data_IF_609137209876
#
_entry.id   IF_609137209876
#
_cell.length_a   1.000
_cell.length_b   1.000
_cell.length_c   1.000
_cell.angle_alpha   90.00
_cell.angle_beta   90.00
_cell.angle_gamma   90.00
#
_symmetry.space_group_name_H-M   'P 1'
#
loop_
_entity.id
_entity.type
_entity.pdbx_description
1 polymer ?
#
# COMPACT_ATOMS: atom_id res chain seq x y z
N UNK A 1 46.97 20.94 -26.59
CA UNK A 1 46.87 19.77 -27.04
C UNK A 1 46.08 19.75 -25.35
N UNK A 2 45.08 20.39 -24.87
CA UNK A 2 44.14 19.79 -24.73
C UNK A 2 43.44 18.14 -23.95
N UNK A 3 43.29 19.08 -22.76
CA UNK A 3 42.52 18.19 -21.54
C UNK A 3 41.29 17.62 -22.35
N UNK A 4 40.19 16.85 -21.95
CA UNK A 4 38.99 17.27 -21.34
C UNK A 4 39.29 16.01 -19.67
N UNK A 5 38.15 16.80 -19.12
CA UNK A 5 37.48 15.99 -17.82
C UNK A 5 36.06 16.19 -18.53
N UNK A 6 35.00 15.79 -17.48
CA UNK A 6 34.06 15.61 -17.23
C UNK A 6 33.27 14.40 -18.63
N UNK A 7 33.09 13.51 -17.85
CA UNK A 7 31.55 12.52 -18.17
C UNK A 7 30.62 12.70 -16.59
N UNK A 8 29.74 13.41 -16.83
CA UNK A 8 28.95 13.67 -15.44
C UNK A 8 27.73 12.84 -15.90
N UNK A 9 27.98 11.07 -15.14
CA UNK A 9 26.96 10.40 -15.13
C UNK A 9 26.27 11.28 -13.92
N UNK A 10 24.92 11.70 -13.58
CA UNK A 10 23.75 11.43 -13.06
C UNK A 10 23.76 10.31 -12.68
N UNK A 11 23.81 10.23 -11.35
CA UNK A 11 23.15 8.86 -10.63
C UNK A 11 22.14 9.13 -10.33
N UNK A 12 20.95 8.42 -10.89
CA UNK A 12 19.35 9.09 -10.52
C UNK A 12 19.05 8.37 -9.23
N UNK A 13 18.69 9.58 -8.13
CA UNK A 13 18.07 9.43 -7.30
C UNK A 13 17.30 7.99 -7.06
N UNK A 14 16.84 6.60 -6.82
CA UNK A 14 16.27 5.84 -6.57
C UNK A 14 16.08 6.15 -4.99
N UNK A 15 15.40 6.73 -4.67
CA UNK A 15 14.52 6.86 -3.06
C UNK A 15 13.38 5.92 -3.09
N UNK A 16 13.40 4.54 -3.02
CA UNK A 16 12.30 3.70 -2.47
C UNK A 16 12.45 3.99 -0.97
N UNK A 17 11.87 5.24 -0.80
CA UNK A 17 11.50 4.79 1.02
C UNK A 17 11.11 3.76 1.49
N UNK A 18 12.08 3.05 2.49
CA UNK A 18 11.92 1.41 2.91
C UNK A 18 10.66 1.78 4.31
N UNK A 19 9.64 0.78 3.95
CA UNK A 19 8.67 0.36 4.79
C UNK A 19 9.47 0.30 6.44
N UNK A 20 9.75 1.05 7.19
CA UNK A 20 10.43 1.20 8.18
C UNK A 20 9.13 0.43 9.45
N UNK A 21 9.76 -0.47 10.45
CA UNK A 21 8.74 -0.90 11.38
C UNK A 21 9.59 -0.23 12.42
N UNK A 22 8.65 0.16 12.99
CA UNK A 22 8.96 1.17 14.56
C UNK A 22 8.53 0.17 15.78
N UNK A 23 9.19 0.48 17.09
CA UNK A 23 9.23 -0.36 18.18
C UNK A 23 8.17 -0.55 18.87
N UNK A 24 7.09 0.58 18.55
CA UNK A 24 5.71 0.13 19.01
C UNK A 24 4.92 -0.25 18.07
N UNK A 25 5.38 -0.81 16.84
CA UNK A 25 4.76 -1.57 16.27
C UNK A 25 4.00 -3.25 16.76
N UNK A 26 3.11 -3.99 16.57
CA UNK A 26 3.08 -5.45 16.41
C UNK A 26 3.66 -6.13 15.90
N UNK A 27 4.01 -7.26 16.03
CA UNK A 27 4.81 -8.08 15.56
C UNK A 27 3.85 -8.25 14.20
N UNK A 28 4.49 -8.35 12.97
CA UNK A 28 3.80 -8.60 11.69
C UNK A 28 3.30 -9.99 12.16
N UNK A 29 2.28 -10.64 11.34
CA UNK A 29 1.39 -11.94 10.76
C UNK A 29 1.67 -12.34 9.64
N UNK A 30 2.36 -13.70 10.00
CA UNK A 30 2.78 -14.45 8.53
C UNK A 30 1.47 -15.18 8.33
N UNK A 31 0.54 -15.58 7.23
CA UNK A 31 0.13 -16.97 7.05
C UNK A 31 -0.06 -17.50 5.40
N UNK A 32 0.73 -18.41 5.44
CA UNK A 32 0.89 -19.52 4.10
C UNK A 32 -0.35 -20.36 3.94
N UNK A 33 -0.36 -21.09 2.61
CA UNK A 33 -1.20 -21.99 2.24
C UNK A 33 -1.11 -21.53 0.84
N UNK A 34 -2.17 -22.51 0.38
CA UNK A 34 -2.42 -23.28 -1.08
C UNK A 34 -3.76 -23.32 -1.25
N UNK A 35 -4.62 -22.43 -2.41
CA UNK A 35 -6.26 -22.68 -2.69
C UNK A 35 -6.75 -21.89 -2.03
N UNK A 36 -8.05 -21.67 -2.33
CA UNK A 36 -8.94 -21.22 -1.31
C UNK A 36 -9.31 -21.76 0.13
N UNK A 37 -8.92 -21.10 1.05
CA UNK A 37 -8.58 -21.01 2.61
C UNK A 37 -9.34 -20.25 3.32
N UNK A 38 -10.05 -20.60 4.32
CA UNK A 38 -10.66 -19.83 5.39
C UNK A 38 -9.36 -20.02 6.80
N UNK A 39 -8.86 -18.56 7.00
CA UNK A 39 -7.80 -19.24 8.33
C UNK A 39 -8.39 -19.19 9.69
N UNK A 40 -7.82 -19.64 10.08
CA UNK A 40 -7.53 -19.46 12.11
C UNK A 40 -8.15 -17.84 12.26
N UNK A 41 -8.48 -17.67 13.21
CA UNK A 41 -9.02 -16.42 13.75
C UNK A 41 -7.64 -15.91 14.51
N UNK A 42 -7.54 -14.45 14.45
CA UNK A 42 -6.28 -13.29 14.46
C UNK A 42 -6.59 -12.06 15.04
N UNK A 43 -6.31 -11.23 16.00
CA UNK A 43 -6.20 -10.27 16.40
C UNK A 43 -5.79 -9.14 15.45
N UNK A 44 -6.51 -7.79 15.41
CA UNK A 44 -5.92 -6.60 15.01
C UNK A 44 -5.99 -5.73 16.29
N UNK A 45 -5.16 -4.72 16.38
CA UNK A 45 -5.36 -3.63 17.05
C UNK A 45 -5.84 -2.77 16.83
N UNK A 46 -6.06 -2.85 15.91
CA UNK A 46 -7.01 -1.33 14.81
C UNK A 46 -5.85 -0.53 13.99
N UNK A 47 -6.38 0.80 13.19
CA UNK A 47 -5.77 1.14 12.55
C UNK A 47 -5.53 0.99 11.18
N UNK A 48 -4.19 1.20 10.97
CA UNK A 48 -3.91 1.31 9.71
C UNK A 48 -3.28 -0.31 9.65
N UNK A 49 -3.88 -0.94 9.08
CA UNK A 49 -3.79 -2.23 8.49
C UNK A 49 -3.25 -2.40 6.97
N UNK A 50 -2.04 -3.26 6.88
CA UNK A 50 -1.45 -3.46 5.38
C UNK A 50 -1.14 -5.01 5.36
N UNK A 51 -1.61 -5.25 4.37
CA UNK A 51 -1.32 -6.80 4.15
C UNK A 51 -0.97 -7.03 2.79
N UNK A 52 0.64 -7.49 2.69
CA UNK A 52 1.84 -7.60 1.62
C UNK A 52 1.68 -8.99 1.05
N UNK A 53 1.50 -9.90 0.13
CA UNK A 53 1.32 -10.53 -0.36
C UNK A 53 1.90 -11.20 -1.38
N UNK A 54 2.05 -12.88 -2.03
CA UNK A 54 2.70 -13.04 -2.81
C UNK A 54 1.30 -14.68 -2.85
N UNK A 55 1.29 -14.43 -4.40
CA UNK A 55 0.72 -16.09 -4.58
C UNK A 55 1.36 -16.25 -6.17
N UNK A 56 1.34 -17.39 -6.65
CA UNK A 56 1.96 -17.80 -7.64
C UNK A 56 0.75 -18.97 -8.91
N UNK A 57 -0.05 -18.85 -8.40
CA UNK A 57 -1.06 -18.74 -9.40
C UNK A 57 -1.61 -18.32 -10.42
N UNK A 58 -2.64 -18.88 -11.15
CA UNK A 58 -3.14 -18.44 -12.69
C UNK A 58 -4.12 -17.75 -12.51
N UNK A 59 -5.48 -18.11 -11.50
CA UNK A 59 -6.44 -17.78 -11.65
C UNK A 59 -6.47 -17.11 -10.65
N UNK A 60 -8.03 -16.56 -9.91
CA UNK A 60 -7.99 -15.13 -9.15
C UNK A 60 -7.58 -15.60 -7.92
N UNK A 61 -6.57 -14.35 -7.49
CA UNK A 61 -6.65 -14.21 -6.09
C UNK A 61 -6.91 -13.31 -5.22
N UNK A 62 -8.09 -13.70 -4.42
CA UNK A 62 -9.01 -12.68 -3.76
C UNK A 62 -8.65 -13.09 -2.36
N UNK A 63 -8.50 -11.78 -1.64
CA UNK A 63 -8.26 -12.11 -0.27
C UNK A 63 -8.88 -10.98 0.51
N UNK A 64 -10.41 -11.53 1.31
CA UNK A 64 -11.21 -10.41 1.84
C UNK A 64 -11.26 -11.06 3.35
N UNK A 65 -10.77 -9.81 4.36
CA UNK A 65 -11.05 -9.54 6.04
C UNK A 65 -11.85 -9.66 6.45
N UNK A 66 -12.02 -10.67 7.31
CA UNK A 66 -13.68 -10.90 7.46
C UNK A 66 -13.46 -10.48 8.80
N UNK A 67 -14.28 -9.63 9.62
CA UNK A 67 -14.50 -9.40 10.99
C UNK A 67 -15.69 -10.55 11.65
N UNK A 68 -14.98 -11.23 12.78
CA UNK A 68 -15.96 -12.30 13.51
C UNK A 68 -16.65 -11.95 14.29
N UNK A 69 -16.82 -10.62 14.76
CA UNK A 69 -17.49 -10.28 15.93
C UNK A 69 -18.57 -9.12 15.48
N UNK A 70 -18.32 -8.17 15.22
CA UNK A 70 -18.73 -6.53 14.53
C UNK A 70 -18.25 -6.29 13.47
N UNK A 71 -18.44 -5.29 12.25
CA UNK A 71 -17.92 -4.81 11.51
C UNK A 71 -18.31 -5.02 9.67
N UNK A 72 -17.79 -4.35 8.81
CA UNK A 72 -17.65 -4.70 7.25
C UNK A 72 -16.46 -5.53 6.50
N UNK A 73 -16.73 -6.35 6.16
CA UNK A 73 -15.92 -7.11 5.54
C UNK A 73 -15.09 -6.25 4.43
N UNK A 74 -13.41 -5.92 4.45
CA UNK A 74 -12.97 -5.45 3.68
C UNK A 74 -11.78 -6.29 2.64
N UNK A 75 -12.75 -5.69 1.57
CA UNK A 75 -11.39 -6.20 0.18
C UNK A 75 -9.86 -5.67 0.21
N UNK A 76 -9.05 -6.95 0.58
CA UNK A 76 -7.51 -6.85 0.62
C UNK A 76 -7.31 -6.36 -0.64
N UNK A 77 -7.46 -7.97 -1.73
CA UNK A 77 -6.59 -8.27 -2.93
C UNK A 77 -7.56 -8.78 -3.49
N UNK A 78 -8.22 -8.53 -4.84
CA UNK A 78 -8.65 -8.88 -5.68
C UNK A 78 -7.71 -8.74 -7.41
N UNK A 79 -7.20 -9.68 -7.79
CA UNK A 79 -5.93 -10.16 -8.59
C UNK A 79 -6.16 -11.21 -9.16
N UNK A 80 -5.83 -11.57 -10.57
CA UNK A 80 -5.61 -12.54 -11.23
C UNK A 80 -4.17 -12.54 -11.58
N UNK A 81 -3.84 -13.95 -11.30
CA UNK A 81 -2.86 -14.88 -11.63
C UNK A 81 -1.79 -14.34 -10.48
N UNK A 82 -0.43 -14.38 -11.14
CA UNK A 82 0.45 -14.39 -10.12
C UNK A 82 0.20 -12.87 -9.66
N UNK A 83 0.80 -13.02 -7.89
CA UNK A 83 0.64 -11.82 -7.40
C UNK A 83 1.86 -11.46 -6.73
N UNK A 84 2.69 -10.15 -6.35
CA UNK A 84 3.74 -9.45 -5.65
C UNK A 84 3.09 -8.45 -5.42
N UNK A 85 2.66 -7.76 -4.61
CA UNK A 85 2.02 -6.61 -3.31
C UNK A 85 1.83 -5.99 -2.19
N UNK A 86 1.53 -5.28 -2.42
CA UNK A 86 0.35 -5.14 -1.07
C UNK A 86 -0.57 -3.96 -1.35
N UNK A 87 -1.90 -4.10 -0.01
CA UNK A 87 -2.97 -3.18 0.32
C UNK A 87 -3.36 -3.33 1.68
N UNK A 88 -3.88 -1.95 2.13
CA UNK A 88 -4.12 -1.79 2.81
C UNK A 88 -5.37 -0.51 3.71
N UNK A 89 -5.66 -0.74 4.38
CA UNK A 89 -7.17 -0.49 5.23
C UNK A 89 -6.89 0.36 5.96
N UNK A 90 -8.19 0.99 6.77
CA UNK A 90 -8.04 1.15 8.13
C UNK A 90 -9.18 0.48 8.81
N UNK A 91 -8.67 -0.92 9.70
CA UNK A 91 -9.33 -1.74 10.41
C UNK A 91 -9.82 -1.39 12.10
N UNK A 92 -11.05 -1.65 12.07
CA UNK A 92 -11.07 -1.64 13.69
C UNK A 92 -10.41 -2.91 14.65
N UNK A 93 -10.47 -2.49 15.63
CA UNK A 93 -9.62 -3.34 16.75
C UNK A 93 -10.72 -4.83 16.81
N UNK A 94 -10.12 -5.58 16.53
CA UNK A 94 -10.72 -7.18 17.01
C UNK A 94 -10.41 -8.52 16.63
N UNK A 95 -11.39 -9.46 16.61
CA UNK A 95 -10.72 -10.52 15.88
C UNK A 95 -11.48 -10.72 14.42
N UNK A 96 -9.98 -11.34 13.97
CA UNK A 96 -11.30 -11.52 12.18
C UNK A 96 -9.87 -12.47 11.99
N UNK A 97 -10.45 -13.14 10.62
CA UNK A 97 -9.88 -14.56 9.50
C UNK A 97 -10.04 -13.44 8.62
N UNK A 98 -9.17 -14.61 7.37
CA UNK A 98 -9.13 -13.81 6.13
C UNK A 98 -9.96 -15.22 5.34
N UNK A 99 -10.79 -14.82 4.15
CA UNK A 99 -11.22 -15.64 3.08
C UNK A 99 -10.49 -15.48 2.22
N UNK A 100 -9.84 -16.95 1.67
CA UNK A 100 -9.14 -16.60 0.94
C UNK A 100 -9.62 -17.25 -0.78
N UNK A 101 -9.91 -16.99 -2.04
CA UNK A 101 -9.81 -17.59 -2.80
C UNK A 101 -8.86 -17.45 -4.16
N UNK A 102 -8.31 -18.47 -4.21
CA UNK A 102 -6.90 -18.96 -4.73
C UNK A 102 -6.51 -20.56 -5.22
N UNK A 103 -5.90 -20.46 -6.81
CA UNK A 103 -5.10 -22.23 -7.50
C UNK A 103 -4.34 -22.24 -6.93
N UNK A 104 -3.09 -21.21 -6.01
CA UNK A 104 -1.53 -21.61 -5.97
C UNK A 104 -1.49 -21.60 -4.93
N UNK A 105 0.05 -21.76 -4.33
CA UNK A 105 -0.04 -21.30 -3.34
C UNK A 105 0.66 -19.51 -2.96
N UNK A 106 0.38 -19.46 -1.50
CA UNK A 106 0.44 -18.07 -1.06
C UNK A 106 0.96 -17.82 -0.14
N UNK A 107 1.29 -16.54 0.27
CA UNK A 107 1.60 -15.64 1.42
C UNK A 107 1.61 -14.63 1.65
N UNK A 108 0.93 -14.29 2.81
CA UNK A 108 -0.03 -13.25 3.36
C UNK A 108 0.80 -12.36 4.39
N UNK A 109 1.88 -11.32 4.56
CA UNK A 109 2.02 -10.92 5.83
C UNK A 109 0.85 -9.44 6.11
N UNK A 110 0.51 -9.64 7.68
CA UNK A 110 -0.66 -8.72 8.02
C UNK A 110 0.30 -8.05 8.87
N UNK A 111 0.59 -6.10 8.80
CA UNK A 111 1.65 -5.26 9.29
C UNK A 111 -0.49 -4.57 9.77
N UNK A 112 0.46 -3.86 11.44
CA UNK A 112 0.18 -2.66 11.77
C UNK A 112 1.08 -1.39 12.06
N UNK A 113 1.39 -0.91 11.23
CA UNK A 113 2.59 0.02 11.44
C UNK A 113 1.98 1.34 12.00
N UNK A 114 2.64 1.59 13.10
CA UNK A 114 2.41 3.17 14.05
C UNK A 114 3.57 4.02 14.42
N UNK A 115 4.00 4.13 13.47
CA UNK A 115 5.14 5.44 13.46
C UNK A 115 4.82 6.52 13.98
N UNK A 116 5.06 6.94 14.82
CA UNK A 116 5.36 8.61 15.62
C UNK A 116 5.83 9.81 14.47
N UNK A 117 5.02 11.05 15.34
CA UNK A 117 5.68 12.54 13.85
C UNK A 117 7.04 12.45 13.20
N UNK A 118 7.68 12.19 14.55
CA UNK A 118 9.05 12.60 13.78
C UNK A 118 9.71 11.16 13.48
N UNK A 119 9.29 10.05 13.12
CA UNK A 119 9.43 8.83 12.64
C UNK A 119 8.97 9.50 10.57
N UNK A 120 8.35 9.81 10.54
CA UNK A 120 7.22 10.36 9.08
C UNK A 120 8.19 11.28 8.33
N UNK A 121 7.96 11.09 7.20
CA UNK A 121 8.83 12.04 6.24
C UNK A 121 7.88 13.09 5.88
N UNK A 122 8.49 14.02 5.76
CA UNK A 122 7.64 15.64 5.58
C UNK A 122 7.37 15.37 3.94
N UNK A 123 6.24 16.24 3.67
CA UNK A 123 5.95 16.49 1.47
C UNK A 123 6.76 17.66 1.63
N UNK A 124 7.43 18.09 0.59
CA UNK A 124 6.93 17.01 -0.96
C UNK A 124 7.28 15.50 -1.00
N UNK A 125 6.81 14.96 -0.97
CA UNK A 125 7.55 13.31 -1.68
C UNK A 125 7.20 13.05 -3.25
N UNK A 126 8.09 12.39 -3.71
CA UNK A 126 8.20 11.44 -4.94
C UNK A 126 8.08 9.92 -5.03
N UNK A 127 7.35 9.22 -5.81
CA UNK A 127 7.26 7.79 -5.54
C UNK A 127 7.27 7.34 -6.84
N UNK A 128 7.69 6.23 -6.93
CA UNK A 128 7.31 5.38 -8.36
C UNK A 128 7.67 3.69 -8.36
N UNK A 129 6.70 3.16 -9.15
CA UNK A 129 6.64 1.71 -8.48
C UNK A 129 5.87 1.25 -10.04
N UNK A 130 5.97 -0.32 -9.97
CA UNK A 130 5.04 -1.47 -11.14
C UNK A 130 4.18 -2.20 -10.23
N UNK A 131 3.42 -2.47 -10.21
CA UNK A 131 1.86 -2.95 -9.33
C UNK A 131 1.99 -2.03 -8.46
N UNK A 132 0.96 -2.98 -7.16
CA UNK A 132 0.23 -2.43 -5.93
C UNK A 132 1.48 -2.76 -4.89
N UNK A 133 1.53 -0.97 -3.88
CA UNK A 133 1.97 -1.14 -3.52
C UNK A 133 1.75 -0.23 -2.07
N UNK A 134 2.56 0.14 -1.05
CA UNK A 134 2.32 0.96 -0.06
C UNK A 134 3.77 1.81 0.38
N UNK A 135 3.72 3.06 0.70
CA UNK A 135 4.74 3.71 0.73
C UNK A 135 4.45 4.96 2.35
N UNK A 136 5.62 5.14 3.15
CA UNK A 136 5.55 6.05 4.03
C UNK A 136 6.25 5.35 5.25
N UNK A 137 6.52 6.04 6.47
CA UNK A 137 4.77 6.96 6.96
C UNK A 137 5.62 8.39 6.46
N UNK A 138 4.41 9.22 5.62
CA UNK A 138 4.47 10.40 5.80
C UNK A 138 4.02 11.03 7.02
N UNK A 139 4.18 12.60 7.21
CA UNK A 139 3.56 13.67 7.82
C UNK A 139 2.97 14.60 6.43
N UNK A 140 1.47 14.85 6.95
CA UNK A 140 0.72 15.59 6.06
C UNK A 140 0.14 16.85 7.23
N UNK A 141 -0.17 17.84 6.69
CA UNK A 141 0.07 19.00 7.19
C UNK A 141 -1.24 19.94 6.32
N UNK A 142 -2.43 19.35 6.23
CA UNK A 142 -3.58 19.41 5.65
C UNK A 142 -3.68 19.68 4.37
N UNK A 143 -4.23 20.59 3.58
CA UNK A 143 -4.88 20.68 2.33
C UNK A 143 -3.54 20.35 1.10
N UNK A 144 -3.22 19.58 0.67
CA UNK A 144 -1.72 19.54 -0.55
C UNK A 144 -2.65 19.15 -1.96
N UNK A 145 -1.81 18.63 -2.70
CA UNK A 145 -1.77 18.44 -4.06
C UNK A 145 -1.11 17.33 -4.34
N UNK A 146 -1.60 16.74 -5.02
CA UNK A 146 -1.21 15.09 -5.36
C UNK A 146 -1.21 15.26 -7.25
N UNK A 147 -0.58 14.75 -7.81
CA UNK A 147 -0.10 14.24 -9.19
C UNK A 147 0.54 13.12 -9.82
N UNK A 148 -0.43 12.48 -10.36
CA UNK A 148 -0.41 10.74 -10.55
C UNK A 148 -0.53 10.85 -12.13
N UNK A 149 0.49 9.93 -12.78
CA UNK A 149 0.64 9.10 -13.79
C UNK A 149 0.81 7.44 -13.56
N UNK A 150 0.01 6.64 -14.55
CA UNK A 150 -0.23 5.36 -14.59
C UNK A 150 0.10 4.95 -16.08
N UNK A 151 0.98 4.28 -16.73
CA UNK A 151 1.26 4.00 -17.83
C UNK A 151 0.85 2.08 -18.06
N UNK A 152 0.02 1.53 -17.34
CA UNK A 152 -0.92 0.34 -17.25
C UNK A 152 -1.80 0.12 -17.58
N UNK A 153 -2.72 -1.20 -17.38
CA UNK A 153 -3.58 -1.26 -17.88
C UNK A 153 -4.39 -2.11 -16.84
N UNK A 154 -5.68 -1.52 -16.78
CA UNK A 154 -6.67 -1.87 -15.20
C UNK A 154 -6.48 -0.83 -13.95
N UNK A 155 -6.56 -1.48 -13.12
CA UNK A 155 -6.82 -0.44 -12.05
C UNK A 155 -5.67 0.66 -11.92
N UNK A 156 -5.54 2.33 -11.72
CA UNK A 156 -4.61 2.93 -10.46
C UNK A 156 -5.67 3.55 -9.52
N UNK A 157 -5.38 2.70 -8.62
CA UNK A 157 -5.94 3.38 -6.96
C UNK A 157 -5.32 3.86 -6.51
N UNK A 158 -5.19 5.51 -5.78
CA UNK A 158 -4.48 5.41 -4.69
C UNK A 158 -5.26 6.44 -3.75
N UNK A 159 -4.99 5.97 -2.25
CA UNK A 159 -5.27 6.11 -0.64
C UNK A 159 -4.19 6.44 -0.25
N UNK A 160 -5.03 7.58 0.94
CA UNK A 160 -4.14 7.91 1.97
C UNK A 160 -4.59 7.11 3.18
N UNK A 161 -3.97 6.57 3.79
CA UNK A 161 -4.92 5.89 5.18
C UNK A 161 -3.54 6.71 6.51
N UNK A 162 -4.76 7.77 7.01
CA UNK A 162 -4.67 8.78 7.90
C UNK A 162 -4.29 7.47 9.04
N UNK A 163 -3.36 7.14 10.17
CA UNK A 163 -2.88 6.48 11.17
C UNK A 163 -3.75 7.20 12.39
N UNK A 164 -4.54 8.19 12.69
CA UNK A 164 -5.57 8.82 13.27
C UNK A 164 -6.47 8.91 12.89
N UNK A 165 -7.26 8.54 11.47
CA UNK A 165 -8.68 8.79 11.10
C UNK A 165 -9.06 7.76 11.10
N UNK A 166 -10.31 7.56 10.87
CA UNK A 166 -11.60 6.93 10.41
C UNK A 166 -11.60 6.12 8.70
N UNK A 167 -11.25 7.05 8.14
CA UNK A 167 -11.86 6.85 6.76
C UNK A 167 -10.35 7.17 6.18
N UNK A 168 -9.96 6.27 5.07
CA UNK A 168 -9.14 6.91 4.01
C UNK A 168 -9.74 8.63 3.19
N UNK A 169 -8.17 8.68 2.32
CA UNK A 169 -8.43 9.93 1.77
C UNK A 169 -8.19 9.31 0.39
N UNK A 170 -9.34 9.04 -0.76
CA UNK A 170 -9.29 8.60 -2.01
C UNK A 170 -8.52 9.72 -3.29
N UNK A 171 -7.22 9.77 -3.21
CA UNK A 171 -6.60 10.70 -3.90
C UNK A 171 -7.30 10.50 -5.94
N UNK A 172 -6.97 9.24 -5.96
CA UNK A 172 -7.18 8.54 -7.68
C UNK A 172 -7.95 7.36 -7.54
N UNK A 173 -8.94 6.77 -8.55
CA UNK A 173 -9.41 5.89 -8.71
C UNK A 173 -9.86 5.54 -10.20
N UNK A 174 -9.25 5.90 -10.85
CA UNK A 174 -8.58 5.25 -12.48
C UNK A 174 -8.68 3.84 -13.37
N UNK A 175 -8.57 4.07 -14.35
CA UNK A 175 -8.27 2.49 -15.43
C UNK A 175 -7.68 3.13 -16.43
N UNK A 176 -7.05 2.20 -16.87
CA UNK A 176 -5.66 2.08 -17.29
C UNK A 176 -5.00 3.11 -17.76
N UNK A 177 -4.39 4.01 -18.97
CA UNK A 177 -3.71 5.10 -19.38
C UNK A 177 -4.07 5.92 -18.09
N UNK A 178 -3.87 7.05 -17.20
CA UNK A 178 -3.80 7.87 -16.55
C UNK A 178 -2.88 9.26 -16.88
N UNK A 179 -3.11 10.34 -16.44
CA UNK A 179 -1.97 11.70 -15.99
C UNK A 179 -2.81 12.66 -15.71
N UNK A 180 -3.07 13.04 -14.09
CA UNK A 180 -3.74 14.24 -13.40
C UNK A 180 -3.84 14.53 -12.28
N UNK A 181 -3.72 15.49 -11.84
CA UNK A 181 -3.86 16.14 -10.56
C UNK A 181 -5.13 16.42 -9.67
N UNK A 182 -5.26 15.65 -8.31
CA UNK A 182 -5.81 16.22 -7.18
C UNK A 182 -5.58 16.70 -5.98
N UNK A 183 -6.84 17.39 -5.19
CA UNK A 183 -6.22 17.47 -3.85
C UNK A 183 -6.29 16.55 -2.90
N UNK A 184 -5.80 16.31 -1.36
CA UNK A 184 -6.30 15.69 -0.31
C UNK A 184 -6.19 17.17 0.81
N UNK A 185 -6.48 16.58 1.71
CA UNK A 185 -7.07 17.73 2.90
C UNK A 185 -6.78 16.57 4.51
N UNK A 186 -5.40 16.18 4.33
CA UNK A 186 -5.37 15.35 5.85
C UNK A 186 -4.22 15.62 6.63
N UNK A 187 -4.52 15.61 8.34
CA UNK A 187 -3.69 16.24 8.99
C UNK A 187 -3.17 14.88 9.56
N UNK A 188 -1.46 15.10 10.41
CA UNK A 188 -0.74 13.90 10.72
C UNK A 188 0.02 12.77 9.98
N UNK A 189 0.15 11.60 10.82
CA UNK A 189 0.84 10.56 9.86
C UNK A 189 -0.20 9.48 9.12
N UNK A 190 0.50 9.28 8.08
CA UNK A 190 -0.30 8.50 7.04
C UNK A 190 0.69 7.66 6.31
N UNK A 191 -0.02 6.58 5.13
CA UNK A 191 0.43 5.96 4.13
C UNK A 191 0.12 6.06 3.36
N UNK A 192 0.77 5.86 2.36
CA UNK A 192 0.01 5.90 0.70
C UNK A 192 0.25 4.68 0.10
N UNK A 193 -0.96 4.17 0.04
CA UNK A 193 -1.39 2.54 -0.98
C UNK A 193 -1.70 3.05 -2.52
N UNK A 194 -1.29 2.42 -3.46
CA UNK A 194 -1.12 2.07 -4.62
C UNK A 194 -1.54 0.51 -4.95
N UNK A 195 -3.42 0.46 -5.26
CA UNK A 195 -3.31 -0.71 -5.95
C UNK A 195 -2.85 0.26 -7.69
N UNK A 196 -2.59 -0.77 -8.34
CA UNK A 196 -1.91 -0.43 -9.59
C UNK A 196 -1.59 -2.01 -10.55
N UNK A 197 -2.12 -1.68 -11.96
CA UNK A 197 -1.90 -2.99 -12.99
C UNK A 197 -0.53 -2.25 -13.84
N UNK A 198 0.75 -1.91 -13.54
CA UNK A 198 1.47 -1.36 -14.59
C UNK A 198 2.49 -0.51 -13.89
N UNK A 199 3.34 -0.05 -14.40
CA UNK A 199 4.05 1.16 -13.88
C UNK A 199 3.32 2.42 -13.55
N UNK A 200 3.86 2.98 -12.53
CA UNK A 200 3.05 4.35 -12.09
C UNK A 200 4.10 5.22 -11.52
N UNK A 201 3.58 6.57 -11.36
CA UNK A 201 4.55 7.96 -10.54
C UNK A 201 3.26 8.19 -9.68
N UNK A 202 3.79 9.35 -8.87
CA UNK A 202 2.57 9.63 -7.88
C UNK A 202 3.80 10.81 -7.20
N UNK A 203 3.53 11.96 -6.90
CA UNK A 203 4.06 13.17 -6.27
C UNK A 203 3.31 13.93 -5.58
N UNK A 204 3.44 14.06 -4.25
CA UNK A 204 2.47 14.49 -3.48
C UNK A 204 3.31 15.96 -2.88
N UNK A 205 2.47 17.31 -2.55
CA UNK A 205 3.11 18.16 -2.10
C UNK A 205 2.55 18.99 -1.05
#
# INVERSE_FOLDING_TARGET
>A
MTAPIVGSSGTAATTGTANVQSDDDPDPLTIDGTGATVTDEFELEGGVTIAEAVHDGEANFIVELIPTDNGYEELLINAIGEYDGASGVLAEQGTYLLDIDADGEWEIEIRQPRPTADEADSLPVELEGEGSTWDGPFLFDGLGRAHGSHEGQGNFIVEILPQGGLFSELAFNELDQFEGETTFDIDGVGFVTVEAAGTWSLSME
#
